data_IF_094021835459
#
_entry.id   IF_094021835459
#
_cell.length_a   1.000
_cell.length_b   1.000
_cell.length_c   1.000
_cell.angle_alpha   90.00
_cell.angle_beta   90.00
_cell.angle_gamma   90.00
#
_symmetry.space_group_name_H-M   'P 1'
#
loop_
_entity.id
_entity.type
_entity.pdbx_description
1 polymer ?
#
# COMPACT_ATOMS: atom_id res chain seq x y z
N UNK A 1 -51.22 0.91 43.95
CA UNK A 1 -50.73 0.26 43.15
C UNK A 1 -49.51 -0.04 42.42
N UNK A 2 -49.19 -1.10 43.49
CA UNK A 2 -47.58 -1.88 42.92
C UNK A 2 -47.28 -2.40 41.89
N UNK A 3 -46.83 -2.16 40.71
CA UNK A 3 -46.20 -1.71 39.59
C UNK A 3 -45.77 -3.43 40.01
N UNK A 4 -45.96 -4.94 39.80
CA UNK A 4 -44.93 -5.18 39.78
C UNK A 4 -44.38 -5.40 38.81
N UNK A 5 -43.26 -5.23 38.01
CA UNK A 5 -41.99 -4.68 37.26
C UNK A 5 -41.53 -6.55 37.20
N UNK A 6 -42.21 -7.24 35.77
CA UNK A 6 -41.70 -8.41 35.59
C UNK A 6 -40.10 -8.14 35.31
N UNK A 7 -39.56 -9.36 36.11
CA UNK A 7 -37.99 -9.93 35.66
C UNK A 7 -37.68 -9.85 35.09
N UNK A 8 -38.04 -10.30 33.57
CA UNK A 8 -37.87 -10.71 32.67
C UNK A 8 -37.33 -9.34 31.90
N UNK A 9 -38.19 -8.70 31.64
CA UNK A 9 -38.52 -6.78 31.37
C UNK A 9 -37.72 -5.86 31.97
N UNK A 10 -37.31 -5.98 33.25
CA UNK A 10 -36.04 -5.84 33.86
C UNK A 10 -34.84 -5.81 33.47
N UNK A 11 -34.95 -7.21 32.95
CA UNK A 11 -33.59 -7.94 32.69
C UNK A 11 -32.95 -7.44 31.28
N UNK A 12 -34.49 -7.53 30.61
CA UNK A 12 -33.79 -6.82 29.11
C UNK A 12 -33.77 -5.56 28.65
N UNK A 13 -34.63 -4.97 30.00
CA UNK A 13 -34.21 -3.65 29.83
C UNK A 13 -32.77 -2.72 30.20
N UNK A 14 -32.08 -3.66 31.08
CA UNK A 14 -30.12 -3.56 31.48
C UNK A 14 -29.36 -3.53 30.43
N UNK A 15 -29.62 -4.67 29.79
CA UNK A 15 -29.28 -5.43 28.70
C UNK A 15 -28.94 -4.20 27.32
N UNK A 16 -30.56 -3.90 27.17
CA UNK A 16 -30.20 -2.86 26.26
C UNK A 16 -29.25 -1.63 26.00
N UNK A 17 -29.92 -1.16 27.96
CA UNK A 17 -29.06 0.13 27.78
C UNK A 17 -27.51 -0.35 27.74
N UNK A 18 -27.41 -1.68 28.86
CA UNK A 18 -25.82 -1.98 28.08
C UNK A 18 -25.13 -2.04 26.96
N UNK A 19 -25.99 -2.29 25.95
CA UNK A 19 -25.60 -2.74 24.43
C UNK A 19 -25.62 -1.11 24.02
N UNK A 20 -26.70 -0.38 24.42
CA UNK A 20 -26.59 1.14 23.61
C UNK A 20 -24.99 1.93 24.48
N UNK A 21 -25.07 1.71 25.69
CA UNK A 21 -23.79 2.25 25.85
C UNK A 21 -22.32 1.96 25.79
N UNK A 22 -22.27 0.62 25.58
CA UNK A 22 -21.39 -0.32 24.61
C UNK A 22 -21.63 0.63 23.39
N UNK A 23 -22.03 0.46 22.55
CA UNK A 23 -22.09 0.80 21.07
C UNK A 23 -21.69 3.14 20.98
N UNK A 24 -22.18 3.15 21.54
CA UNK A 24 -21.79 5.05 21.90
C UNK A 24 -20.76 4.88 22.32
N UNK A 25 -20.16 3.81 23.63
CA UNK A 25 -18.71 4.04 23.90
C UNK A 25 -18.13 3.86 22.20
N UNK A 26 -18.07 2.87 21.74
CA UNK A 26 -17.24 2.55 20.17
C UNK A 26 -17.10 3.71 19.86
N UNK A 27 -18.13 4.16 19.52
CA UNK A 27 -18.53 5.28 18.37
C UNK A 27 -17.90 6.73 18.66
N UNK A 28 -17.59 6.70 20.47
CA UNK A 28 -16.51 7.92 20.70
C UNK A 28 -15.30 7.59 20.79
N UNK A 29 -14.83 6.25 21.13
CA UNK A 29 -13.49 6.08 21.50
C UNK A 29 -12.71 6.02 20.08
N UNK A 30 -11.42 6.61 20.57
CA UNK A 30 -10.24 7.05 19.26
C UNK A 30 -10.02 5.31 18.55
N UNK A 31 -10.23 5.56 17.19
CA UNK A 31 -10.18 4.59 16.22
C UNK A 31 -8.34 3.59 16.42
N UNK A 32 -8.30 2.50 17.13
CA UNK A 32 -7.18 1.83 17.31
C UNK A 32 -7.53 0.90 15.97
N UNK A 33 -6.92 1.70 14.53
CA UNK A 33 -6.94 1.11 13.77
C UNK A 33 -6.01 -0.43 13.32
N UNK A 34 -4.98 -0.32 14.08
CA UNK A 34 -3.96 -1.71 13.73
C UNK A 34 -3.78 -2.29 15.50
N UNK A 35 -3.21 -3.07 15.78
CA UNK A 35 -2.32 -3.62 16.89
C UNK A 35 -1.08 -3.24 16.57
N UNK A 36 -0.92 -2.66 17.73
CA UNK A 36 1.02 -1.97 17.29
C UNK A 36 1.37 -3.62 18.13
N UNK A 37 2.58 -3.70 16.79
CA UNK A 37 3.41 -4.57 17.21
C UNK A 37 4.58 -4.35 17.90
N UNK A 38 5.47 -5.54 18.06
CA UNK A 38 7.00 -4.82 18.64
C UNK A 38 7.71 -4.32 17.42
N UNK A 39 7.34 -4.54 16.33
CA UNK A 39 8.65 -4.19 15.38
C UNK A 39 8.41 -2.75 15.15
N UNK A 40 7.24 -1.78 15.49
CA UNK A 40 6.63 -0.55 14.95
C UNK A 40 6.39 0.62 16.23
N UNK A 41 5.97 -0.44 17.37
CA UNK A 41 6.03 0.54 18.77
C UNK A 41 7.10 1.17 19.23
N UNK A 42 7.96 1.26 18.94
CA UNK A 42 9.35 2.21 19.04
C UNK A 42 9.72 2.62 17.34
N UNK A 43 10.71 3.79 17.48
CA UNK A 43 11.75 4.21 16.80
C UNK A 43 12.70 3.21 16.59
N UNK A 44 13.51 3.15 16.09
CA UNK A 44 14.69 3.00 15.54
C UNK A 44 15.68 3.57 16.65
N UNK A 45 16.38 2.99 17.30
CA UNK A 45 17.09 3.41 18.10
C UNK A 45 18.68 4.25 17.56
N UNK A 46 19.05 5.27 17.92
CA UNK A 46 20.35 5.81 17.21
C UNK A 46 21.14 5.67 18.70
N UNK A 47 21.24 5.64 19.37
CA UNK A 47 21.87 5.54 20.54
C UNK A 47 23.14 5.19 20.79
N UNK A 48 23.61 3.99 20.18
CA UNK A 48 24.77 3.10 19.75
C UNK A 48 25.22 3.05 18.61
N UNK A 49 25.24 4.88 18.43
CA UNK A 49 26.42 4.78 16.81
C UNK A 49 27.33 4.61 16.72
N UNK A 50 28.39 3.76 15.66
CA UNK A 50 29.72 3.23 15.16
C UNK A 50 30.34 4.82 15.21
N UNK A 51 31.50 4.71 16.00
CA UNK A 51 32.30 6.44 15.99
C UNK A 51 32.76 6.50 14.93
N UNK A 52 32.39 5.85 13.55
CA UNK A 52 33.13 6.21 12.21
C UNK A 52 32.11 6.55 11.54
N UNK A 53 30.77 7.19 12.08
CA UNK A 53 28.99 7.35 11.57
C UNK A 53 29.46 8.75 12.17
N UNK A 54 29.49 9.90 11.77
CA UNK A 54 29.46 11.08 12.13
C UNK A 54 28.14 11.29 11.42
N UNK A 55 27.28 10.83 10.52
CA UNK A 55 25.66 11.72 10.39
C UNK A 55 25.00 10.45 10.20
N UNK A 56 23.93 10.71 10.42
CA UNK A 56 22.24 9.73 10.00
C UNK A 56 21.71 10.45 8.75
N UNK A 57 22.04 11.68 8.40
CA UNK A 57 21.71 12.36 7.36
C UNK A 57 21.81 11.38 5.41
N UNK A 58 21.09 11.48 5.08
CA UNK A 58 20.97 10.81 3.52
C UNK A 58 22.09 11.25 2.34
N UNK A 59 22.12 12.86 3.31
CA UNK A 59 23.80 13.79 2.43
C UNK A 59 24.90 13.25 3.08
N UNK A 60 24.61 12.95 4.27
CA UNK A 60 26.17 12.28 4.65
C UNK A 60 26.78 10.95 3.99
N UNK A 61 25.93 9.92 3.69
CA UNK A 61 25.54 9.08 3.19
C UNK A 61 26.17 8.67 1.61
N UNK A 62 25.60 10.22 1.35
CA UNK A 62 26.17 10.34 -0.49
C UNK A 62 27.21 10.68 -0.75
N UNK A 63 28.06 11.00 0.37
CA UNK A 63 29.51 11.53 0.35
C UNK A 63 30.41 10.18 -0.41
N UNK A 64 30.00 9.22 -0.15
CA UNK A 64 30.16 7.85 -0.42
C UNK A 64 29.52 6.99 -1.86
N UNK A 65 27.99 7.03 -1.02
CA UNK A 65 27.22 6.26 -2.17
C UNK A 65 26.03 7.69 -2.83
N UNK A 66 26.54 8.39 -3.49
CA UNK A 66 26.15 8.85 -4.30
C UNK A 66 24.78 8.67 -5.34
N UNK A 67 25.10 7.43 -6.26
CA UNK A 67 23.94 7.08 -7.07
C UNK A 67 23.16 6.28 -6.03
N UNK A 68 22.97 5.61 -4.64
CA UNK A 68 22.09 5.24 -4.01
C UNK A 68 21.51 6.26 -3.52
N UNK A 69 21.62 7.47 -3.10
CA UNK A 69 21.35 8.98 -2.38
C UNK A 69 19.82 9.31 -3.58
N UNK A 70 20.88 9.65 -5.10
CA UNK A 70 20.03 9.76 -6.12
C UNK A 70 18.45 8.76 -6.18
N UNK A 71 18.84 7.95 -6.37
CA UNK A 71 17.93 6.72 -6.24
C UNK A 71 16.57 7.08 -4.93
N UNK A 72 17.07 7.37 -3.93
CA UNK A 72 16.40 7.18 -3.05
C UNK A 72 15.75 8.61 -2.61
N UNK A 73 16.16 9.22 -3.14
CA UNK A 73 16.08 10.98 -3.08
C UNK A 73 14.43 11.27 -3.97
N UNK A 74 13.95 10.04 -5.25
CA UNK A 74 13.39 9.96 -5.63
C UNK A 74 12.37 9.09 -5.58
N UNK A 75 12.36 8.73 -4.17
CA UNK A 75 11.49 7.31 -3.76
C UNK A 75 10.26 8.03 -3.09
N UNK A 76 9.17 7.77 -2.12
CA UNK A 76 7.85 7.94 -2.13
C UNK A 76 8.86 7.69 -0.22
N UNK A 77 9.95 6.46 0.27
CA UNK A 77 10.45 6.92 0.97
C UNK A 77 11.46 8.56 1.27
N UNK A 78 11.48 9.06 0.42
CA UNK A 78 12.49 10.38 0.99
C UNK A 78 11.27 11.30 1.47
N UNK A 79 10.30 11.11 1.58
CA UNK A 79 9.10 11.66 0.98
C UNK A 79 8.02 11.75 2.27
N UNK A 80 8.19 10.80 3.15
CA UNK A 80 7.20 9.79 4.05
C UNK A 80 6.84 10.94 4.80
N UNK A 81 7.40 12.05 5.36
CA UNK A 81 7.09 12.86 6.51
C UNK A 81 6.92 14.17 5.43
N UNK A 82 7.54 14.87 4.36
CA UNK A 82 7.07 15.51 3.92
C UNK A 82 5.82 15.84 2.45
N UNK A 83 5.25 14.71 2.49
CA UNK A 83 3.88 14.20 1.81
C UNK A 83 3.19 15.13 2.31
N UNK A 84 2.06 16.36 1.20
CA UNK A 84 1.41 17.05 2.07
C UNK A 84 0.07 16.33 2.49
N UNK A 85 -0.35 15.27 1.78
CA UNK A 85 -1.63 13.97 2.19
C UNK A 85 -1.42 13.62 3.54
N UNK A 86 -0.45 12.97 4.15
CA UNK A 86 0.11 12.42 4.78
C UNK A 86 0.20 13.12 6.09
N UNK A 87 0.81 14.75 5.49
CA UNK A 87 0.58 15.65 6.97
C UNK A 87 -0.99 16.09 7.34
N UNK A 88 -1.84 16.11 6.58
CA UNK A 88 -2.52 16.79 6.37
C UNK A 88 -4.14 15.66 6.80
N UNK A 89 -3.50 14.51 6.58
CA UNK A 89 -4.51 13.03 7.45
C UNK A 89 -4.15 12.63 8.54
N UNK A 90 -2.96 12.80 8.92
CA UNK A 90 -2.25 12.68 10.24
C UNK A 90 -2.46 13.68 11.33
N UNK A 91 -2.86 14.89 10.50
CA UNK A 91 -3.20 15.80 11.54
C UNK A 91 -4.73 15.77 11.37
N UNK A 92 -5.44 15.07 10.74
CA UNK A 92 -6.94 15.22 10.55
C UNK A 92 -7.54 14.12 12.12
N UNK A 93 -6.51 12.88 11.95
CA UNK A 93 -6.81 11.76 13.19
C UNK A 93 -6.39 12.02 14.06
N UNK A 94 -5.65 13.51 14.41
CA UNK A 94 -5.32 13.77 15.82
C UNK A 94 -3.64 14.00 16.06
N UNK A 95 -3.01 13.59 15.27
CA UNK A 95 -1.47 13.50 15.33
C UNK A 95 -0.56 12.27 16.08
N UNK A 96 -1.49 10.95 15.80
CA UNK A 96 -1.11 9.51 16.17
C UNK A 96 0.54 9.65 16.24
N UNK A 97 0.98 9.47 17.82
CA UNK A 97 2.78 9.21 17.46
C UNK A 97 2.87 7.67 16.95
N UNK A 98 2.32 6.62 17.21
CA UNK A 98 2.56 5.51 16.71
C UNK A 98 2.70 5.71 14.82
N UNK A 99 2.26 6.55 14.06
CA UNK A 99 2.64 7.09 12.51
C UNK A 99 4.10 6.99 12.22
N UNK A 100 4.17 8.15 13.14
CA UNK A 100 6.14 8.61 12.98
C UNK A 100 7.00 7.98 13.59
N UNK A 101 6.69 6.57 13.84
CA UNK A 101 7.54 5.34 13.93
C UNK A 101 7.61 4.47 12.59
N UNK A 102 6.87 4.96 11.69
CA UNK A 102 7.10 4.71 10.30
C UNK A 102 7.65 5.68 9.46
N UNK A 103 6.39 6.55 9.50
CA UNK A 103 7.20 7.85 8.51
C UNK A 103 8.34 8.63 8.91
N UNK A 104 8.46 8.68 9.63
CA UNK A 104 9.96 9.23 10.47
C UNK A 104 10.54 8.44 11.27
N UNK A 105 11.11 7.06 11.22
CA UNK A 105 11.45 6.08 11.67
C UNK A 105 12.72 6.00 12.77
N UNK A 106 13.48 6.62 12.47
CA UNK A 106 14.73 6.96 13.50
C UNK A 106 14.23 7.73 14.99
N UNK A 107 14.67 7.29 16.51
CA UNK A 107 14.17 7.92 17.26
C UNK A 107 15.06 9.56 17.25
N UNK A 108 15.66 9.83 16.67
CA UNK A 108 16.29 11.48 16.47
C UNK A 108 15.80 12.68 15.59
N UNK A 109 14.58 11.64 14.54
CA UNK A 109 13.65 12.27 13.93
C UNK A 109 12.51 12.99 14.82
N UNK A 110 12.36 12.00 16.24
CA UNK A 110 11.13 12.67 16.83
C UNK A 110 11.59 13.42 17.92
N UNK A 111 10.49 14.41 18.30
CA UNK A 111 10.50 15.56 19.07
C UNK A 111 10.93 15.17 20.48
N UNK A 112 10.01 13.50 20.40
CA UNK A 112 9.37 13.39 22.21
C UNK A 112 10.55 11.75 21.75
N UNK A 113 10.70 11.04 23.05
CA UNK A 113 11.30 9.75 23.16
C UNK A 113 9.98 9.08 23.91
N UNK A 114 9.46 8.19 23.27
CA UNK A 114 8.46 7.31 24.07
C UNK A 114 8.91 6.75 25.27
N UNK A 115 8.65 6.39 26.47
CA UNK A 115 9.35 5.87 27.27
C UNK A 115 8.81 4.98 28.04
N UNK A 116 7.44 5.36 27.62
CA UNK A 116 6.18 4.13 28.48
C UNK A 116 5.26 4.19 27.66
N UNK A 117 3.68 3.67 27.76
CA UNK A 117 2.45 3.52 27.46
C UNK A 117 1.50 3.51 28.42
N UNK A 118 0.59 4.15 28.59
CA UNK A 118 -0.53 4.03 29.71
C UNK A 118 -2.01 3.40 29.37
N UNK A 119 -1.66 2.54 28.17
CA UNK A 119 -2.65 1.12 27.35
C UNK A 119 -2.25 0.32 27.21
N UNK A 120 -2.56 -0.83 27.25
CA UNK A 120 -2.09 -2.21 26.90
C UNK A 120 -1.99 -2.35 25.37
N UNK A 121 -3.13 -1.56 24.74
CA UNK A 121 -2.69 -1.82 23.36
C UNK A 121 -1.59 -0.96 22.50
N UNK A 122 -1.04 0.20 23.49
CA UNK A 122 0.16 1.10 23.20
C UNK A 122 0.36 2.14 22.02
N UNK A 123 -1.17 2.43 22.15
CA UNK A 123 -2.23 3.80 21.16
C UNK A 123 -1.48 5.09 22.29
N UNK A 124 -1.40 4.80 23.50
CA UNK A 124 -1.06 6.39 24.32
C UNK A 124 -0.03 6.64 24.90
N UNK A 125 1.76 6.43 24.02
CA UNK A 125 2.32 6.90 24.78
C UNK A 125 2.53 7.89 25.27
N UNK A 126 3.75 7.25 26.24
CA UNK A 126 3.93 8.69 27.81
C UNK A 126 5.31 8.90 26.93
N UNK A 127 4.89 10.19 26.68
CA UNK A 127 6.50 10.75 26.18
C UNK A 127 7.08 11.89 26.96
N UNK A 128 8.44 12.12 26.47
CA UNK A 128 9.51 13.12 27.18
C UNK A 128 10.09 13.91 26.32
N UNK A 129 10.08 14.85 26.29
CA UNK A 129 11.35 16.00 25.43
C UNK A 129 12.64 15.45 24.98
N UNK A 130 12.62 14.79 23.86
CA UNK A 130 14.28 14.50 23.15
C UNK A 130 15.04 15.27 23.14
N UNK A 131 16.28 15.47 23.63
CA UNK A 131 17.56 16.53 23.30
C UNK A 131 18.56 16.15 22.46
N UNK A 132 18.49 14.56 22.04
CA UNK A 132 18.84 14.45 20.41
C UNK A 132 18.19 14.72 19.08
N UNK A 133 17.12 15.24 19.06
CA UNK A 133 15.98 15.32 18.28
C UNK A 133 16.78 16.34 16.83
N UNK A 134 16.74 16.37 16.01
CA UNK A 134 17.09 16.79 14.56
C UNK A 134 15.88 17.10 13.09
N UNK A 135 15.68 18.60 13.39
CA UNK A 135 14.66 18.65 12.78
C UNK A 135 15.12 18.61 11.10
N UNK A 136 16.50 18.72 10.74
CA UNK A 136 16.34 18.52 9.54
C UNK A 136 16.70 16.55 9.25
N UNK A 137 17.30 16.30 10.12
CA UNK A 137 16.74 14.70 10.05
C UNK A 137 15.20 14.08 9.67
N UNK A 138 14.64 14.89 10.58
CA UNK A 138 13.21 14.48 10.22
C UNK A 138 12.63 14.65 8.74
N UNK A 139 12.95 15.57 7.93
CA UNK A 139 12.50 16.04 6.64
C UNK A 139 13.00 14.97 6.07
N UNK A 140 13.90 14.33 6.11
CA UNK A 140 14.32 13.21 5.62
C UNK A 140 13.56 11.75 5.23
N UNK A 141 12.03 11.95 6.00
CA UNK A 141 11.76 10.54 6.50
C UNK A 141 12.31 9.51 6.30
N UNK A 142 11.94 8.45 6.01
CA UNK A 142 12.53 6.69 5.88
C UNK A 142 14.11 7.12 5.09
N UNK A 143 15.04 7.25 5.99
CA UNK A 143 16.35 8.30 5.39
C UNK A 143 17.24 6.21 5.67
N UNK A 144 18.40 6.38 5.10
CA UNK A 144 19.19 5.41 4.73
C UNK A 144 19.37 4.92 5.92
N UNK A 145 19.44 5.22 7.18
CA UNK A 145 19.71 4.74 8.75
C UNK A 145 18.57 3.91 8.99
N UNK A 146 17.48 4.01 8.50
CA UNK A 146 16.26 3.57 8.73
C UNK A 146 16.28 2.17 8.51
N UNK A 147 16.81 2.10 7.29
CA UNK A 147 16.86 0.39 6.90
C UNK A 147 18.07 -0.34 7.35
N UNK A 148 19.70 0.21 7.28
CA UNK A 148 20.50 0.11 7.15
C UNK A 148 21.46 0.58 8.80
N UNK A 149 20.94 0.56 9.77
CA UNK A 149 21.46 1.05 11.28
C UNK A 149 20.68 0.16 11.96
N UNK A 150 21.19 -1.18 12.88
CA UNK A 150 20.19 -1.59 13.83
C UNK A 150 21.44 -2.17 14.79
N UNK A 151 21.12 -1.62 15.99
CA UNK A 151 21.66 -2.13 17.26
C UNK A 151 23.38 -1.37 17.23
N UNK A 152 23.08 -0.21 16.74
CA UNK A 152 24.63 0.38 16.38
C UNK A 152 25.53 -0.19 15.55
N UNK A 153 25.09 -0.89 14.84
CA UNK A 153 25.70 -1.67 13.66
C UNK A 153 25.55 -1.28 11.90
N UNK A 154 26.02 -1.09 11.18
CA UNK A 154 25.96 -1.01 9.54
C UNK A 154 25.51 -1.80 8.89
N UNK A 155 24.07 -2.26 8.15
CA UNK A 155 24.07 -3.53 8.06
C UNK A 155 24.19 -3.40 6.32
N UNK A 156 24.37 -5.09 5.62
CA UNK A 156 24.77 -4.47 3.85
C UNK A 156 24.70 -5.89 3.78
N UNK A 157 24.67 -6.37 2.28
CA UNK A 157 24.56 -7.39 1.73
C UNK A 157 26.02 -8.52 1.58
N UNK A 158 27.10 -7.25 1.51
CA UNK A 158 28.30 -8.43 1.50
C UNK A 158 28.64 -8.24 2.78
N UNK A 159 29.02 -7.10 4.15
CA UNK A 159 29.80 -7.03 5.06
C UNK A 159 30.87 -6.96 4.57
N UNK A 160 31.65 -6.10 5.64
CA UNK A 160 33.30 -5.86 5.56
C UNK A 160 33.50 -4.98 6.53
N UNK A 161 34.75 -5.59 6.81
CA UNK A 161 35.71 -5.00 8.19
C UNK A 161 36.70 -4.00 7.85
N UNK A 162 36.86 -3.69 6.20
CA UNK A 162 37.79 -3.23 5.59
C UNK A 162 37.19 -1.96 5.00
N UNK A 163 35.89 -1.28 5.01
CA UNK A 163 34.72 -0.37 4.76
C UNK A 163 35.70 0.98 5.86
N UNK A 164 34.77 1.89 5.59
CA UNK A 164 35.17 3.28 6.15
C UNK A 164 34.11 3.39 7.46
N UNK A 165 33.07 2.18 7.41
CA UNK A 165 32.34 1.77 8.92
C UNK A 165 32.30 0.49 8.50
N UNK A 166 32.27 -0.47 9.86
CA UNK A 166 31.86 -1.35 10.00
C UNK A 166 30.70 -1.84 9.07
N UNK A 167 30.45 -3.22 8.49
CA UNK A 167 29.38 -3.35 7.74
C UNK A 167 29.10 -5.12 8.09
N UNK A 168 28.03 -5.23 8.74
CA UNK A 168 27.51 -6.46 9.51
C UNK A 168 26.48 -7.19 8.28
N UNK A 169 26.92 -8.37 7.55
CA UNK A 169 26.29 -9.11 6.86
C UNK A 169 24.72 -9.20 7.35
N UNK A 170 23.65 -8.40 6.48
CA UNK A 170 22.30 -8.85 6.35
C UNK A 170 21.58 -10.36 5.65
N UNK A 171 21.06 -11.07 6.90
CA UNK A 171 20.91 -12.49 6.72
C UNK A 171 19.49 -12.60 5.42
N UNK A 172 18.38 -11.91 6.25
CA UNK A 172 17.33 -11.68 5.61
C UNK A 172 17.00 -10.02 5.10
N UNK A 173 17.56 -10.12 4.02
CA UNK A 173 17.22 -8.43 3.78
C UNK A 173 15.47 -7.46 3.40
N UNK A 174 14.65 -8.94 3.59
CA UNK A 174 12.98 -8.41 3.53
C UNK A 174 12.61 -8.50 4.91
N UNK A 175 13.70 -8.54 6.00
CA UNK A 175 13.37 -8.24 7.69
C UNK A 175 13.09 -6.58 7.92
N UNK A 176 13.85 -5.85 7.01
CA UNK A 176 14.11 -4.17 7.06
C UNK A 176 12.28 -3.93 6.94
N UNK A 177 11.76 -4.37 5.77
CA UNK A 177 10.73 -4.13 5.38
C UNK A 177 9.51 -3.89 6.32
N UNK A 178 9.80 -5.33 7.19
CA UNK A 178 8.63 -5.72 7.96
C UNK A 178 8.17 -4.83 9.31
N UNK A 179 9.76 -4.23 9.59
CA UNK A 179 9.32 -3.29 10.25
C UNK A 179 7.66 -1.69 10.62
N UNK A 180 7.78 -1.95 9.21
CA UNK A 180 6.64 -0.57 8.67
C UNK A 180 5.49 -1.40 8.02
N UNK A 181 6.05 -2.26 6.71
CA UNK A 181 4.81 -3.07 5.83
C UNK A 181 4.20 -4.12 6.78
N UNK A 182 4.58 -4.26 8.00
CA UNK A 182 3.84 -5.01 8.53
C UNK A 182 2.82 -4.73 10.18
N UNK A 183 1.84 -4.68 9.67
CA UNK A 183 0.43 -4.33 10.42
C UNK A 183 -0.50 -5.47 10.71
N UNK A 184 -0.23 -6.21 11.76
CA UNK A 184 -1.05 -7.20 11.88
C UNK A 184 -1.48 -7.31 13.35
N UNK A 185 -2.49 -8.12 13.70
CA UNK A 185 -3.03 -8.42 15.09
C UNK A 185 -4.31 -8.86 14.85
N UNK A 186 -4.44 -9.89 16.18
CA UNK A 186 -5.03 -10.66 16.67
C UNK A 186 -6.35 -10.25 17.75
N UNK A 187 -6.70 -8.99 17.59
CA UNK A 187 -7.89 -8.06 18.27
C UNK A 187 -9.64 -8.65 18.17
N UNK A 188 -10.00 -9.03 19.50
CA UNK A 188 -11.49 -8.89 18.96
C UNK A 188 -12.46 -8.31 18.40
N UNK A 189 -11.66 -6.90 18.68
CA UNK A 189 -12.54 -5.69 18.16
C UNK A 189 -12.36 -5.30 16.49
N UNK A 190 -11.08 -6.81 16.11
CA UNK A 190 -10.80 -6.07 14.62
C UNK A 190 -11.61 -7.29 13.77
N UNK A 191 -12.97 -7.38 13.30
CA UNK A 191 -13.30 -9.19 12.89
C UNK A 191 -12.52 -9.18 12.07
N UNK A 192 -12.41 -8.66 10.55
CA UNK A 192 -11.22 -9.21 9.84
C UNK A 192 -10.01 -8.63 9.82
N UNK A 193 -8.97 -9.14 9.97
CA UNK A 193 -7.21 -9.20 10.13
C UNK A 193 -6.78 -8.60 9.37
N UNK A 194 -7.50 -7.51 8.59
CA UNK A 194 -6.52 -6.81 7.20
C UNK A 194 -6.33 -5.28 7.57
N UNK A 195 -5.55 -5.41 8.28
CA UNK A 195 -5.20 -3.72 8.93
C UNK A 195 -4.53 -3.20 7.61
N UNK A 196 -5.23 -1.43 7.95
CA UNK A 196 -4.51 -0.62 6.30
C UNK A 196 -3.33 -0.84 6.04
N UNK A 197 -2.31 -1.51 6.34
CA UNK A 197 -1.09 -1.62 5.85
C UNK A 197 -1.28 -3.37 6.03
N UNK A 198 -1.49 -4.19 5.39
CA UNK A 198 -1.44 -5.58 5.58
C UNK A 198 -0.49 -6.04 4.30
N UNK A 199 0.19 -5.50 3.91
CA UNK A 199 0.97 -5.90 2.48
C UNK A 199 1.83 -7.41 2.56
N UNK A 200 2.23 -7.33 3.55
CA UNK A 200 3.05 -8.87 3.93
C UNK A 200 1.81 -10.09 4.20
N UNK A 201 0.97 -10.17 5.05
CA UNK A 201 -0.38 -10.64 5.13
C UNK A 201 -0.88 -10.91 3.54
N UNK A 202 -1.10 -10.30 3.07
CA UNK A 202 -1.54 -10.24 1.77
C UNK A 202 -0.93 -11.25 0.85
N UNK A 203 0.39 -11.31 0.96
CA UNK A 203 1.75 -12.23 0.53
C UNK A 203 0.97 -13.67 0.72
N UNK A 204 1.25 -14.04 2.15
CA UNK A 204 0.98 -14.91 2.57
C UNK A 204 -0.47 -15.79 2.49
N UNK A 205 -1.56 -14.88 2.34
CA UNK A 205 -2.65 -15.59 1.98
C UNK A 205 -2.99 -15.33 0.44
N UNK A 206 -2.21 -14.93 -0.12
CA UNK A 206 -2.82 -15.04 -1.74
C UNK A 206 -3.65 -15.98 -2.27
N UNK A 207 -4.46 -16.82 -2.39
CA UNK A 207 -5.14 -17.90 -2.82
C UNK A 207 -4.19 -18.46 -4.55
N UNK A 208 -3.49 -19.61 -4.84
CA UNK A 208 -3.08 -19.75 -5.84
C UNK A 208 -1.27 -19.66 -5.80
N UNK A 209 -1.10 -19.37 -4.33
CA UNK A 209 0.45 -20.09 -4.03
C UNK A 209 0.57 -21.41 -3.91
N UNK A 210 -0.35 -22.45 -4.89
CA UNK A 210 0.34 -23.60 -4.93
C UNK A 210 1.28 -24.42 -6.16
N UNK A 211 1.49 -25.13 -6.03
CA UNK A 211 2.37 -25.76 -6.65
C UNK A 211 2.22 -25.65 -8.12
N UNK A 212 0.99 -25.40 -8.71
CA UNK A 212 0.38 -25.50 -10.65
C UNK A 212 0.34 -24.09 -10.76
N UNK A 213 0.59 -22.96 -9.98
CA UNK A 213 0.49 -21.76 -10.33
C UNK A 213 1.23 -21.34 -11.57
N UNK A 214 1.20 -21.01 -12.89
CA UNK A 214 1.88 -21.06 -13.71
C UNK A 214 3.15 -20.04 -13.23
N UNK A 215 4.44 -20.51 -13.60
CA UNK A 215 5.32 -19.53 -13.57
C UNK A 215 5.19 -18.39 -14.71
N UNK A 216 5.76 -16.93 -13.86
CA UNK A 216 5.67 -16.20 -14.49
C UNK A 216 6.07 -15.90 -15.32
N UNK A 217 5.86 -15.45 -16.64
CA UNK A 217 6.43 -15.46 -18.40
C UNK A 217 7.80 -14.86 -18.18
N UNK A 218 8.51 -15.93 -18.77
CA UNK A 218 10.23 -15.94 -18.36
C UNK A 218 10.50 -15.50 -19.51
N UNK A 219 10.25 -13.81 -19.94
CA UNK A 219 10.38 -13.33 -20.94
C UNK A 219 10.54 -11.74 -20.41
N UNK A 220 10.56 -11.15 -19.09
CA UNK A 220 11.05 -9.81 -18.55
C UNK A 220 12.19 -9.82 -18.52
N UNK A 221 12.58 -8.94 -19.71
CA UNK A 221 14.58 -8.28 -19.96
C UNK A 221 14.17 -6.89 -18.89
N UNK A 222 13.37 -6.70 -18.05
CA UNK A 222 13.99 -5.54 -16.86
C UNK A 222 14.28 -5.97 -15.64
N UNK A 223 14.80 -7.43 -15.67
CA UNK A 223 16.19 -7.53 -14.67
C UNK A 223 15.32 -7.91 -13.43
N UNK A 224 13.95 -8.21 -13.31
CA UNK A 224 13.16 -8.73 -12.35
C UNK A 224 13.33 -10.08 -12.44
N UNK A 225 13.79 -10.44 -11.24
CA UNK A 225 13.88 -11.77 -10.50
C UNK A 225 12.65 -12.49 -10.64
N UNK A 226 12.31 -13.47 -11.23
CA UNK A 226 10.83 -13.93 -11.24
C UNK A 226 10.80 -14.63 -9.74
N UNK A 227 9.91 -14.63 -9.21
CA UNK A 227 9.62 -15.30 -7.83
C UNK A 227 9.17 -16.85 -8.48
N UNK A 228 10.06 -18.04 -8.19
CA UNK A 228 9.46 -19.51 -8.23
C UNK A 228 8.31 -19.39 -7.38
N UNK A 229 7.21 -20.16 -8.26
CA UNK A 229 5.86 -20.78 -7.57
C UNK A 229 6.63 -21.51 -6.69
N UNK A 230 5.52 -21.58 -5.09
CA UNK A 230 6.19 -22.21 -4.17
C UNK A 230 6.91 -21.73 -3.22
N UNK A 231 7.58 -20.54 -3.43
CA UNK A 231 8.01 -19.93 -2.09
C UNK A 231 7.33 -18.44 -1.61
N UNK A 232 6.65 -18.88 -0.72
CA UNK A 232 5.92 -18.71 0.24
C UNK A 232 6.31 -17.26 1.07
N UNK A 233 7.68 -17.12 1.13
CA UNK A 233 8.16 -15.72 1.82
C UNK A 233 8.21 -14.66 0.78
N UNK A 234 7.67 -13.28 1.32
CA UNK A 234 7.76 -11.99 0.96
C UNK A 234 9.11 -11.99 0.68
N UNK A 235 9.38 -11.41 -0.95
CA UNK A 235 10.27 -10.87 -1.52
C UNK A 235 10.40 -9.87 -2.39
N UNK A 236 10.21 -8.76 -1.09
CA UNK A 236 9.48 -7.39 -1.58
C UNK A 236 11.14 -7.12 -2.10
N UNK A 237 12.22 -7.30 -2.13
CA UNK A 237 13.39 -6.53 -2.76
C UNK A 237 13.88 -7.12 -4.10
N UNK A 238 13.42 -8.43 -4.59
CA UNK A 238 13.12 -8.80 -5.84
C UNK A 238 12.67 -8.02 -6.61
N UNK A 239 11.29 -7.37 -6.57
CA UNK A 239 10.70 -6.65 -7.41
C UNK A 239 10.82 -4.78 -6.73
N UNK A 240 11.11 -4.31 -5.32
CA UNK A 240 10.96 -2.84 -5.68
C UNK A 240 12.53 -2.78 -5.51
N UNK A 241 13.55 -3.26 -5.41
CA UNK A 241 14.74 -3.16 -5.53
C UNK A 241 15.49 -3.67 -6.97
N UNK A 242 15.64 -3.45 -8.00
CA UNK A 242 15.67 -4.33 -9.15
C UNK A 242 16.87 -4.11 -8.84
N UNK A 243 18.20 -5.39 -9.56
CA UNK A 243 19.18 -5.26 -9.68
C UNK A 243 19.73 -4.35 -10.94
N UNK A 244 21.38 -4.03 -10.58
CA UNK A 244 22.02 -3.22 -11.12
C UNK A 244 23.56 -3.67 -10.97
N UNK A 245 24.57 -3.54 -11.76
CA UNK A 245 25.75 -3.33 -12.17
C UNK A 245 26.63 -2.51 -11.85
N UNK A 246 27.26 -1.99 -10.59
CA UNK A 246 28.46 -0.96 -10.34
C UNK A 246 29.00 -0.55 -8.94
N UNK A 247 29.61 -0.23 -8.58
CA UNK A 247 30.36 0.19 -7.65
C UNK A 247 29.31 0.48 -6.82
N UNK A 248 29.72 -0.05 -5.10
CA UNK A 248 28.89 0.80 -4.13
C UNK A 248 29.49 2.37 -3.64
N UNK A 249 30.64 2.62 -4.01
CA UNK A 249 30.98 3.65 -4.06
C UNK A 249 32.54 4.04 -5.46
N UNK A 250 32.25 6.03 -5.37
CA UNK A 250 33.41 5.76 -6.26
C UNK A 250 34.31 5.73 -7.11
N UNK A 251 34.72 4.60 -7.64
CA UNK A 251 35.57 4.19 -7.57
C UNK A 251 36.06 2.56 -7.34
N UNK A 252 35.07 2.75 -6.88
CA UNK A 252 35.18 0.90 -6.23
C UNK A 252 35.18 -0.16 -7.11
N UNK A 253 35.22 -1.42 -6.26
CA UNK A 253 34.94 -2.35 -7.49
C UNK A 253 33.02 -2.94 -7.87
N UNK A 254 33.13 -3.35 -9.27
CA UNK A 254 31.92 -3.21 -9.71
C UNK A 254 31.05 -4.28 -8.83
N UNK A 255 29.81 -4.66 -8.57
CA UNK A 255 29.31 -5.39 -8.05
C UNK A 255 28.11 -5.27 -8.73
N UNK A 256 26.82 -6.79 -8.31
CA UNK A 256 26.05 -6.51 -8.12
C UNK A 256 25.27 -5.89 -6.94
N UNK A 257 24.28 -5.27 -7.04
CA UNK A 257 23.65 -4.48 -6.22
C UNK A 257 22.52 -4.33 -6.42
N UNK A 258 21.64 -3.77 -5.60
CA UNK A 258 19.78 -3.12 -6.02
C UNK A 258 19.81 -1.67 -5.69
N UNK A 259 18.74 -1.27 -6.73
CA UNK A 259 18.86 0.26 -6.69
C UNK A 259 17.77 0.47 -5.68
N UNK A 260 17.78 1.75 -5.25
CA UNK A 260 17.04 1.96 -4.11
C UNK A 260 15.60 3.15 -4.51
N UNK A 261 15.01 2.57 -5.31
CA UNK A 261 14.40 2.96 -5.92
C UNK A 261 12.38 2.86 -5.08
N UNK A 262 12.31 1.96 -4.73
CA UNK A 262 10.98 1.23 -4.74
C UNK A 262 9.97 1.84 -4.75
N UNK A 263 9.95 1.90 -6.32
CA UNK A 263 8.56 1.74 -6.98
C UNK A 263 7.33 1.40 -6.53
N UNK A 264 6.12 1.74 -6.87
CA UNK A 264 4.77 1.58 -5.94
C UNK A 264 3.85 1.81 -7.02
N UNK A 265 2.95 2.07 -5.95
CA UNK A 265 1.32 3.07 -6.41
C UNK A 265 1.70 4.54 -6.79
N UNK A 266 2.22 5.15 -6.43
CA UNK A 266 3.08 6.70 -7.44
C UNK A 266 3.37 6.43 -8.43
N UNK A 267 4.23 5.36 -8.58
CA UNK A 267 4.51 5.06 -9.91
C UNK A 267 3.67 4.04 -11.75
N UNK A 268 3.37 4.61 -12.04
CA UNK A 268 1.95 4.39 -13.24
C UNK A 268 2.70 3.11 -13.71
N UNK A 269 4.27 3.34 -14.42
CA UNK A 269 5.00 2.31 -15.06
C UNK A 269 4.93 0.74 -14.25
N UNK A 270 5.31 0.93 -12.65
CA UNK A 270 5.44 -0.42 -11.88
C UNK A 270 4.04 -1.08 -11.83
N UNK A 271 2.91 0.14 -11.62
CA UNK A 271 1.45 -0.42 -11.68
C UNK A 271 1.21 -1.33 -12.81
N UNK A 272 1.59 -0.69 -13.87
CA UNK A 272 1.27 -1.34 -15.64
C UNK A 272 1.93 -2.62 -15.32
N UNK A 273 3.12 -3.11 -14.77
CA UNK A 273 3.81 -3.91 -14.60
C UNK A 273 3.08 -5.23 -13.78
N UNK A 274 2.38 -4.85 -13.02
CA UNK A 274 1.60 -5.91 -12.07
C UNK A 274 0.09 -6.15 -12.69
N UNK A 275 -0.34 -4.80 -13.56
CA UNK A 275 -1.69 -5.28 -14.50
C UNK A 275 -1.49 -5.95 -15.19
N UNK A 276 -1.68 -7.37 -16.13
CA UNK A 276 -2.51 -7.63 -17.41
C UNK A 276 -4.17 -7.02 -17.33
N UNK A 277 -3.87 -6.54 -18.88
CA UNK A 277 -5.59 -5.87 -18.81
C UNK A 277 -6.01 -5.94 -20.73
N UNK A 278 -6.80 -6.56 -20.81
CA UNK A 278 -7.51 -6.69 -21.65
C UNK A 278 -9.08 -6.70 -22.00
N UNK A 279 -9.23 -5.45 -23.36
CA UNK A 279 -10.34 -5.69 -23.85
C UNK A 279 -11.23 -5.93 -24.99
N UNK A 280 -11.70 -7.67 -24.92
CA UNK A 280 -11.70 -8.30 -26.24
C UNK A 280 -13.20 -8.23 -26.54
N UNK A 281 -13.75 -8.06 -27.52
CA UNK A 281 -14.73 -8.72 -28.58
C UNK A 281 -15.20 -10.40 -28.17
N UNK A 282 -16.57 -10.69 -27.23
CA UNK A 282 -17.14 -12.33 -27.17
C UNK A 282 -17.70 -12.70 -28.08
N UNK A 283 -18.29 -13.77 -28.04
CA UNK A 283 -19.61 -14.17 -28.90
C UNK A 283 -20.58 -13.75 -28.78
N UNK A 284 -21.36 -13.01 -29.81
CA UNK A 284 -22.82 -11.98 -29.44
C UNK A 284 -23.77 -13.15 -28.87
N UNK A 285 -24.23 -12.32 -27.93
CA UNK A 285 -25.22 -13.00 -26.69
C UNK A 285 -26.58 -13.49 -28.36
N UNK A 286 -27.15 -12.89 -29.08
CA UNK A 286 -28.02 -12.94 -30.17
C UNK A 286 -27.84 -11.98 -31.30
N UNK A 287 -28.13 -12.47 -32.01
CA UNK A 287 -28.22 -11.26 -33.32
C UNK A 287 -28.80 -9.80 -33.19
N UNK A 288 -27.89 -8.90 -34.02
CA UNK A 288 -28.08 -7.66 -33.64
C UNK A 288 -27.12 -6.99 -32.52
N UNK A 289 -26.76 -8.17 -31.39
CA UNK A 289 -25.99 -7.69 -30.52
C UNK A 289 -24.97 -7.91 -30.78
N UNK A 290 -23.68 -6.87 -29.75
CA UNK A 290 -22.53 -7.57 -29.75
C UNK A 290 -22.15 -7.12 -28.12
N UNK A 291 -20.96 -8.36 -27.71
CA UNK A 291 -20.84 -8.25 -26.65
C UNK A 291 -19.26 -8.35 -26.47
N UNK A 292 -18.58 -7.91 -25.03
CA UNK A 292 -17.02 -7.12 -25.11
C UNK A 292 -17.00 -7.98 -23.49
N UNK A 293 -15.76 -8.18 -23.52
CA UNK A 293 -15.26 -8.80 -22.31
C UNK A 293 -14.40 -7.81 -21.89
N UNK A 294 -13.86 -6.87 -20.81
CA UNK A 294 -12.76 -6.71 -20.09
C UNK A 294 -12.40 -7.23 -19.02
N UNK A 295 -10.62 -7.74 -19.35
CA UNK A 295 -10.52 -8.69 -17.75
C UNK A 295 -9.15 -8.15 -17.60
N UNK A 296 -9.39 -8.17 -16.17
CA UNK A 296 -7.82 -7.62 -15.34
C UNK A 296 -7.57 -8.71 -14.63
N UNK A 297 -6.15 -8.94 -14.72
CA UNK A 297 -5.26 -9.73 -14.24
C UNK A 297 -4.08 -9.15 -13.35
N UNK A 298 -3.96 -9.22 -11.88
CA UNK A 298 -2.65 -9.15 -11.39
C UNK A 298 -1.89 -9.97 -11.49
N UNK A 299 -0.82 -10.04 -12.39
CA UNK A 299 0.12 -10.83 -13.33
C UNK A 299 1.66 -10.62 -12.48
N UNK A 300 1.97 -9.61 -11.87
CA UNK A 300 2.98 -8.88 -11.86
C UNK A 300 3.46 -9.03 -9.91
N UNK A 301 2.03 -8.28 -9.38
CA UNK A 301 2.32 -8.38 -8.04
C UNK A 301 2.20 -9.36 -6.74
N UNK A 302 3.27 -9.70 -5.65
CA UNK A 302 3.15 -10.69 -4.93
C UNK A 302 1.68 -10.33 -4.26
N UNK A 303 1.62 -9.80 -3.84
CA UNK A 303 0.51 -9.33 -3.12
C UNK A 303 -1.05 -8.76 -3.81
N UNK A 304 -2.33 -8.43 -2.79
CA UNK A 304 -3.05 -7.53 -3.58
C UNK A 304 -2.67 -6.33 -4.88
N UNK A 305 -3.00 -6.23 -5.50
CA UNK A 305 -2.94 -4.94 -6.25
C UNK A 305 -4.90 -4.28 -6.28
N UNK A 306 -4.55 -2.97 -5.97
CA UNK A 306 -3.74 -2.50 -5.13
C UNK A 306 -3.42 -2.74 -3.65
N UNK A 307 -2.64 -2.33 -2.85
CA UNK A 307 -2.25 -2.42 -1.76
C UNK A 307 -2.13 -1.11 -1.11
N UNK A 308 -2.00 -1.67 0.51
CA UNK A 308 -1.67 -0.36 1.96
C UNK A 308 -2.89 0.03 1.83
N UNK A 309 -3.32 1.21 1.95
CA UNK A 309 -3.82 1.83 2.40
C UNK A 309 -5.76 1.84 1.81
N UNK A 310 -6.46 1.03 2.54
CA UNK A 310 -7.89 1.26 1.99
C UNK A 310 -8.39 2.28 1.04
N UNK A 311 -7.90 3.47 0.66
CA UNK A 311 -8.22 4.61 -0.21
C UNK A 311 -7.42 4.15 -1.33
N UNK A 312 -6.80 3.67 -1.55
CA UNK A 312 -6.12 3.17 -2.96
C UNK A 312 -7.07 1.92 -3.69
N UNK A 313 -7.45 2.37 -5.12
CA UNK A 313 -8.45 1.60 -5.57
C UNK A 313 -8.11 1.59 -7.21
N UNK A 314 -8.88 0.66 -7.91
CA UNK A 314 -8.85 0.90 -9.40
C UNK A 314 -10.40 0.83 -9.62
N UNK A 315 -10.51 1.76 -10.25
CA UNK A 315 -11.54 1.50 -11.69
C UNK A 315 -11.92 1.19 -12.61
N UNK A 316 -12.37 0.16 -13.58
CA UNK A 316 -12.66 0.10 -14.70
C UNK A 316 -13.90 1.02 -15.45
N UNK A 317 -13.53 1.60 -16.17
CA UNK A 317 -14.71 2.38 -16.89
C UNK A 317 -14.80 1.31 -18.38
N UNK A 318 -16.18 1.12 -18.72
CA UNK A 318 -16.49 0.76 -20.07
C UNK A 318 -17.35 1.34 -20.45
N UNK A 319 -17.21 2.23 -21.49
CA UNK A 319 -18.02 3.24 -22.71
C UNK A 319 -18.14 2.92 -23.81
N UNK A 320 -19.78 2.86 -24.13
CA UNK A 320 -20.58 2.98 -25.74
C UNK A 320 -20.21 4.47 -26.00
N UNK A 321 -19.26 4.56 -26.94
CA UNK A 321 -19.21 6.06 -27.45
C UNK A 321 -19.97 6.33 -29.03
N UNK A 322 -20.36 7.61 -29.41
CA UNK A 322 -21.20 7.58 -30.69
C UNK A 322 -19.49 8.62 -31.46
N UNK A 323 -19.70 8.95 -32.96
CA UNK A 323 -18.74 9.73 -33.94
C UNK A 323 -18.05 11.07 -33.14
N UNK A 324 -19.26 11.55 -32.59
CA UNK A 324 -18.61 12.94 -31.63
C UNK A 324 -17.37 12.89 -30.20
N UNK A 325 -17.83 11.34 -30.08
CA UNK A 325 -17.51 11.05 -28.96
C UNK A 325 -17.99 10.96 -27.57
N UNK A 326 -19.31 11.38 -27.56
CA UNK A 326 -19.97 11.36 -26.98
C UNK A 326 -20.54 9.57 -26.11
N UNK A 327 -20.69 9.75 -24.72
CA UNK A 327 -20.77 8.51 -24.12
C UNK A 327 -22.57 8.71 -24.34
N UNK A 328 -22.87 7.49 -25.17
CA UNK A 328 -24.34 6.86 -24.88
C UNK A 328 -24.47 6.43 -23.82
N UNK A 329 -23.40 5.07 -23.20
CA UNK A 329 -23.77 4.51 -21.68
C UNK A 329 -22.01 3.84 -21.14
N UNK A 330 -22.33 4.03 -20.02
CA UNK A 330 -20.94 3.76 -19.55
C UNK A 330 -21.13 2.83 -18.11
N UNK A 331 -20.58 2.16 -17.94
CA UNK A 331 -20.13 1.14 -16.58
C UNK A 331 -19.33 1.19 -15.66
N UNK A 332 -19.21 1.74 -14.69
CA UNK A 332 -17.69 1.62 -13.67
C UNK A 332 -18.20 0.48 -12.46
N UNK A 333 -16.90 0.04 -12.40
CA UNK A 333 -16.38 -1.26 -11.93
C UNK A 333 -15.33 -0.85 -11.09
N UNK A 334 -15.49 -0.73 -9.55
CA UNK A 334 -14.44 -0.45 -8.91
C UNK A 334 -13.94 -1.70 -7.72
N UNK A 335 -12.76 -1.79 -7.87
CA UNK A 335 -11.87 -3.05 -6.96
C UNK A 335 -11.24 -2.25 -6.05
N UNK A 336 -11.74 -2.36 -4.72
CA UNK A 336 -11.66 -1.61 -3.75
C UNK A 336 -11.89 -2.05 -2.40
N UNK A 337 -11.05 -2.34 -1.37
CA UNK A 337 -11.26 -2.62 -0.16
C UNK A 337 -12.26 -1.76 0.99
N UNK A 338 -13.55 -2.02 1.18
CA UNK A 338 -14.39 -1.18 1.82
C UNK A 338 -14.80 -1.90 3.52
N UNK A 339 -13.97 -0.90 4.08
CA UNK A 339 -13.79 -1.03 5.51
C UNK A 339 -15.15 -0.26 6.25
N UNK A 340 -15.32 -1.07 7.47
CA UNK A 340 -16.59 -0.20 7.99
C UNK A 340 -15.71 0.08 9.38
N UNK A 341 -15.20 1.49 10.06
CA UNK A 341 -14.41 1.61 10.70
C UNK A 341 -15.29 1.82 11.87
N UNK A 342 -16.32 2.48 12.29
CA UNK A 342 -16.94 2.26 13.17
C UNK A 342 -19.02 1.99 13.24
N UNK A 343 -18.49 1.59 14.66
CA UNK A 343 -18.08 1.08 15.67
C UNK A 343 -17.23 -0.17 16.29
N UNK A 344 -17.33 -0.84 15.46
CA UNK A 344 -16.32 -1.79 14.83
C UNK A 344 -15.75 -1.97 13.28
N UNK A 345 -14.29 -2.42 13.60
CA UNK A 345 -13.44 -2.05 12.18
C UNK A 345 -13.79 -3.58 11.56
N UNK A 346 -14.91 -3.71 10.54
CA UNK A 346 -14.79 -4.79 9.62
C UNK A 346 -14.53 -4.86 8.22
N UNK A 347 -13.93 -5.33 7.61
CA UNK A 347 -14.10 -5.51 6.05
C UNK A 347 -15.52 -5.99 5.67
N UNK A 348 -15.92 -5.08 4.80
CA UNK A 348 -17.31 -5.50 4.67
C UNK A 348 -17.20 -6.51 3.24
N UNK A 349 -16.40 -6.08 2.60
CA UNK A 349 -16.01 -6.04 1.49
C UNK A 349 -15.01 -6.16 0.74
N UNK A 350 -13.81 -7.08 -0.06
CA UNK A 350 -13.07 -6.92 -0.81
C UNK A 350 -12.66 -7.34 -1.87
N UNK A 351 -12.92 -6.12 -2.87
CA UNK A 351 -12.79 -6.22 -4.70
C UNK A 351 -11.13 -6.50 -5.55
N UNK A 352 -10.26 -5.85 -4.34
CA UNK A 352 -8.65 -5.92 -5.10
C UNK A 352 -8.53 -7.51 -5.83
N UNK A 353 -7.27 -6.95 -6.20
CA UNK A 353 -6.83 -8.10 -7.40
C UNK A 353 -5.96 -9.10 -6.52
N UNK A 354 -6.30 -10.07 -6.31
CA UNK A 354 -5.28 -10.95 -5.85
C UNK A 354 -5.15 -11.66 -6.73
N UNK A 355 -3.60 -12.09 -6.50
CA UNK A 355 -2.67 -12.95 -8.15
C UNK A 355 -3.27 -13.71 -8.28
N UNK A 356 -2.91 -13.99 -9.72
CA UNK A 356 -3.39 -14.56 -10.69
C UNK A 356 -5.48 -14.87 -10.60
N UNK A 357 -6.50 -14.31 -10.13
CA UNK A 357 -7.62 -14.14 -10.13
C UNK A 357 -7.71 -13.06 -10.90
N UNK A 358 -8.66 -13.32 -12.12
CA UNK A 358 -8.86 -12.47 -12.94
C UNK A 358 -10.50 -11.72 -12.42
N UNK A 359 -10.63 -10.24 -12.65
CA UNK A 359 -11.80 -10.23 -12.64
C UNK A 359 -12.17 -9.89 -13.88
N UNK A 360 -13.15 -10.40 -14.13
CA UNK A 360 -14.10 -10.27 -16.22
C UNK A 360 -15.67 -9.54 -15.74
N UNK A 361 -15.57 -8.18 -16.80
CA UNK A 361 -16.88 -7.59 -17.10
C UNK A 361 -17.10 -7.75 -18.34
N UNK A 362 -18.80 -8.25 -18.48
CA UNK A 362 -19.12 -8.16 -19.43
C UNK A 362 -19.65 -6.62 -19.80
N UNK A 363 -19.69 -6.30 -21.35
CA UNK A 363 -20.51 -5.27 -21.39
C UNK A 363 -21.22 -5.73 -22.64
N UNK A 364 -22.65 -5.62 -23.05
CA UNK A 364 -23.13 -5.92 -23.99
C UNK A 364 -23.96 -4.94 -24.85
N UNK A 365 -23.76 -4.67 -25.94
CA UNK A 365 -23.72 -3.66 -26.87
C UNK A 365 -25.08 -4.17 -27.87
N UNK A 366 -26.25 -3.22 -27.98
CA UNK A 366 -27.46 -3.87 -28.45
C UNK A 366 -27.71 -2.34 -29.53
N UNK A 367 -27.05 -2.54 -30.84
CA UNK A 367 -27.07 -1.99 -31.87
C UNK A 367 -28.01 -1.01 -32.50
N UNK A 368 -29.56 -1.93 -32.50
CA UNK A 368 -30.33 -0.80 -32.71
C UNK A 368 -31.14 -0.28 -31.65
N UNK A 369 -30.76 -0.08 -30.05
CA UNK A 369 -30.78 0.40 -29.28
C UNK A 369 -29.90 1.92 -29.45
N UNK A 370 -28.74 1.49 -29.92
CA UNK A 370 -27.82 2.42 -29.80
C UNK A 370 -27.36 3.09 -31.09
N UNK A 371 -27.86 3.01 -31.67
CA UNK A 371 -27.57 3.23 -33.49
C UNK A 371 -26.90 4.56 -33.71
N UNK A 372 -26.30 5.38 -33.03
CA UNK A 372 -25.16 6.07 -33.32
C UNK A 372 -24.41 5.57 -32.99
N UNK A 373 -23.90 4.24 -32.17
CA UNK A 373 -22.67 4.21 -31.52
C UNK A 373 -21.78 3.76 -32.45
N UNK A 374 -20.36 4.03 -32.65
CA UNK A 374 -19.21 3.44 -33.51
C UNK A 374 -18.22 3.17 -32.48
N UNK A 375 -18.05 2.87 -31.42
CA UNK A 375 -16.73 1.83 -30.44
C UNK A 375 -17.46 1.92 -29.16
N UNK A 376 -16.77 0.87 -28.70
CA UNK A 376 -16.16 0.61 -27.24
C UNK A 376 -15.18 1.09 -26.57
N UNK A 377 -14.92 2.10 -25.39
CA UNK A 377 -13.77 2.22 -24.68
C UNK A 377 -13.80 1.70 -23.43
N UNK A 378 -12.32 1.35 -23.16
CA UNK A 378 -12.00 0.71 -21.73
C UNK A 378 -11.16 1.14 -21.33
N UNK A 379 -11.01 2.02 -19.83
CA UNK A 379 -10.63 2.30 -18.99
C UNK A 379 -10.23 1.89 -17.76
N UNK A 380 -8.43 2.34 -17.59
CA UNK A 380 -8.65 1.71 -16.52
C UNK A 380 -7.62 2.46 -15.32
N UNK A 381 -8.38 3.15 -14.44
CA UNK A 381 -7.42 4.15 -13.37
C UNK A 381 -6.97 3.65 -12.50
N UNK A 382 -5.96 3.80 -11.73
CA UNK A 382 -5.25 3.84 -10.29
C UNK A 382 -5.45 5.46 -9.72
N UNK A 383 -6.03 4.75 -8.48
CA UNK A 383 -6.52 6.19 -7.45
C UNK A 383 -4.84 6.02 -6.28
N UNK A 384 -4.20 6.63 -6.33
CA UNK A 384 -3.98 6.77 -5.01
C UNK A 384 -4.79 7.22 -3.50
N UNK A 385 -5.85 7.78 -3.84
CA UNK A 385 -6.64 8.40 -2.67
C UNK A 385 -7.92 8.26 -3.06
N UNK A 386 -8.73 8.10 -2.31
CA UNK A 386 -10.61 8.02 -2.34
C UNK A 386 -10.88 9.59 -2.18
N UNK A 387 -11.77 9.57 -3.26
CA UNK A 387 -11.70 10.95 -3.50
C UNK A 387 -13.16 11.79 -2.26
N UNK A 388 -13.60 10.77 -1.49
CA UNK A 388 -14.61 10.97 -0.72
C UNK A 388 -13.69 10.75 1.00
N UNK A 389 -12.48 10.48 1.20
CA UNK A 389 -11.53 10.38 1.83
C UNK A 389 -11.02 12.16 1.56
N UNK A 390 -10.65 12.58 0.40
CA UNK A 390 -9.48 13.62 0.21
C UNK A 390 -10.55 14.75 0.65
N UNK A 391 -12.22 14.71 0.55
CA UNK A 391 -13.10 16.35 1.08
C UNK A 391 -13.31 16.04 2.69
N UNK A 392 -13.57 14.83 3.26
CA UNK A 392 -13.74 14.89 4.76
C UNK A 392 -12.74 14.94 5.39
N UNK A 393 -11.02 15.03 5.13
CA UNK A 393 -10.06 15.08 5.51
C UNK A 393 -9.60 16.92 5.13
N UNK A 394 -10.30 17.24 4.13
CA UNK A 394 -10.04 18.87 3.56
C UNK A 394 -8.74 18.90 2.90
N UNK A 395 -8.37 17.95 2.12
CA UNK A 395 -7.07 17.62 1.64
C UNK A 395 -6.97 18.21 0.23
N UNK A 396 -6.52 19.21 -0.32
CA UNK A 396 -6.44 20.19 -1.48
C UNK A 396 -5.35 19.68 -2.36
N UNK A 397 -4.98 18.60 -3.38
CA UNK A 397 -4.02 18.28 -3.85
C UNK A 397 -3.43 19.05 -4.87
N UNK A 398 -2.69 19.22 -5.04
CA UNK A 398 -1.75 19.87 -6.30
C UNK A 398 -1.08 18.89 -7.62
N UNK A 399 -1.31 17.88 -6.91
CA UNK A 399 -0.85 16.49 -8.14
C UNK A 399 -2.17 15.51 -7.91
N UNK A 400 -1.93 15.14 -9.35
CA UNK A 400 -3.57 14.51 -9.38
C UNK A 400 -2.86 12.90 -8.59
N UNK A 401 -4.61 13.04 -8.28
CA UNK A 401 -4.83 11.54 -7.04
C UNK A 401 -5.05 10.33 -8.10
N UNK A 402 -4.97 10.16 -9.16
CA UNK A 402 -5.17 9.09 -10.02
C UNK A 402 -4.33 9.41 -11.47
N UNK A 403 -4.55 8.36 -11.71
CA UNK A 403 -3.91 7.81 -13.52
C UNK A 403 -4.26 6.85 -14.43
N UNK A 404 -4.42 6.64 -15.56
CA UNK A 404 -4.40 6.12 -16.23
C UNK A 404 -3.39 4.76 -16.30
N UNK A 405 -3.82 3.85 -16.33
CA UNK A 405 -2.87 1.98 -16.56
C UNK A 405 -3.06 1.58 -17.65
N UNK A 406 -4.47 1.71 -18.33
CA UNK A 406 -4.82 1.02 -19.51
C UNK A 406 -5.95 2.46 -19.78
N UNK A 407 -6.14 2.31 -21.38
CA UNK A 407 -6.70 2.81 -22.23
C UNK A 407 -6.90 1.88 -23.65
N UNK A 408 -7.84 1.76 -24.03
CA UNK A 408 -7.88 1.10 -25.56
C UNK A 408 -9.56 1.39 -26.20
N UNK A 409 -9.53 1.11 -26.76
CA UNK A 409 -10.84 1.57 -28.16
C UNK A 409 -10.93 0.45 -29.03
N UNK A 410 -11.96 -0.56 -29.09
CA UNK A 410 -12.82 -1.16 -30.24
C UNK A 410 -14.02 -0.51 -31.11
N UNK A 411 -14.01 -0.69 -32.40
CA UNK A 411 -14.30 -0.15 -33.48
C UNK A 411 -15.75 -0.97 -33.78
N UNK A 412 -16.87 0.02 -33.77
CA UNK A 412 -18.17 -0.81 -33.75
C UNK A 412 -18.74 -1.34 -35.56
N UNK A 413 -17.94 -2.13 -36.40
CA UNK A 413 -17.59 -2.46 -37.70
C UNK A 413 -19.47 -2.60 -37.89
N UNK A 414 -20.29 -1.95 -38.71
CA UNK A 414 -21.12 -2.55 -39.33
C UNK A 414 -21.45 -3.72 -39.89
N UNK A 415 -20.65 -3.62 -40.46
CA UNK A 415 -20.73 -4.89 -41.42
C UNK A 415 -20.42 -6.28 -41.20
N UNK A 416 -20.28 -6.60 -39.89
CA UNK A 416 -20.30 -7.72 -39.33
C UNK A 416 -21.90 -7.95 -39.19
N UNK A 417 -22.67 -7.24 -38.86
CA UNK A 417 -23.97 -7.75 -38.70
C UNK A 417 -24.81 -8.25 -39.17
N UNK A 418 -24.91 -8.52 -40.80
CA UNK A 418 -25.91 -9.10 -41.39
C UNK A 418 -25.59 -10.58 -41.51
#
# INVERSE_FOLDING_TARGET
>A
MMFVRNKKTVVVGIVLIALIAFIAWRLVRPMNIFVVSEAFERPVSTADLPPSLQSLSAKGCAGCHQEFYEEWSTSIHSQTWTDPYFQVDWEFDGKPQICKNCHIPLDRQQEHKVVGFSDKEKWQPILEPNPAFDAQLQHEGVSCAACHLRDGKILGPYGSESAAHPVEKLANPNEVCFKCHVVGGNRWDTFFRFPPCGTVAEISNTPGATKDSPPAAANDTSGHETVAPGDASPNCIQCHMPLAERPLVAGGKIRTVRKHLWRGGHDPEMVKQGLETALREAPAPSPGKRSFTLTLTNTGAAHYLPTGTPDRHLTATIRLVDQSGAVLREEDHAMKRSILWRPFIVDLRDTRLPRWQPRVFQFDVDLRRDPTAVAVEAQVRYHLLDESRRRRIGYENKEPIAYDVFRTRIALDREKTN
#
